data_IF_651061418911
#
_entry.id   IF_651061418911
#
_cell.length_a   1.000
_cell.length_b   1.000
_cell.length_c   1.000
_cell.angle_alpha   90.00
_cell.angle_beta   90.00
_cell.angle_gamma   90.00
#
_symmetry.space_group_name_H-M   'P 1'
#
loop_
_entity.id
_entity.type
_entity.pdbx_description
1 polymer ?
#
# COMPACT_ATOMS: atom_id res chain seq x y z
N UNK A 1 15.20 17.76 15.88
CA UNK A 1 14.81 17.46 15.61
C UNK A 1 14.27 16.20 14.53
N UNK A 2 15.40 16.06 14.58
CA UNK A 2 15.38 14.94 14.15
C UNK A 2 14.20 14.03 14.39
N UNK A 3 13.70 14.57 15.22
CA UNK A 3 12.38 13.71 15.33
C UNK A 3 11.47 13.88 14.45
N UNK A 4 11.64 14.31 13.52
CA UNK A 4 10.25 15.28 12.60
C UNK A 4 10.56 13.21 11.74
N UNK A 5 11.31 12.75 11.49
CA UNK A 5 11.13 11.95 10.43
C UNK A 5 10.38 10.72 11.63
N UNK A 6 10.07 10.73 12.61
CA UNK A 6 9.63 9.45 13.13
C UNK A 6 8.15 10.34 13.45
N UNK A 7 7.50 11.41 13.65
CA UNK A 7 6.79 11.56 13.78
C UNK A 7 6.23 12.48 12.51
N UNK A 8 6.38 12.19 11.38
CA UNK A 8 6.21 12.56 10.30
C UNK A 8 4.72 11.52 9.87
N UNK A 9 3.98 11.95 9.53
CA UNK A 9 2.26 11.25 8.93
C UNK A 9 3.21 10.68 7.63
N UNK A 10 3.27 9.71 7.39
CA UNK A 10 3.10 8.74 6.15
C UNK A 10 1.70 9.12 5.15
N UNK A 11 2.12 9.89 4.19
CA UNK A 11 0.77 9.69 3.05
C UNK A 11 0.65 8.51 2.53
N UNK A 12 -0.39 8.47 2.30
CA UNK A 12 -1.71 6.97 2.40
C UNK A 12 -2.74 7.29 1.06
N UNK A 13 -2.51 6.24 0.02
CA UNK A 13 -3.76 6.24 -1.12
C UNK A 13 -3.90 4.57 -0.41
N UNK A 14 -5.72 4.88 0.01
CA UNK A 14 -6.79 3.52 -0.08
C UNK A 14 -7.51 2.94 -1.11
N UNK A 15 -7.32 2.28 -1.74
CA UNK A 15 -8.35 1.70 -2.97
C UNK A 15 -9.18 0.39 -2.35
N UNK A 16 -10.28 0.35 -2.59
CA UNK A 16 -11.05 -0.04 -2.22
C UNK A 16 -13.06 -0.18 -2.52
N UNK A 17 -13.35 -0.57 -3.29
CA UNK A 17 -14.49 -0.03 -4.36
C UNK A 17 -15.88 -0.27 -3.17
N UNK A 18 -15.79 -1.08 -1.97
CA UNK A 18 -16.81 -0.67 -1.23
C UNK A 18 -16.86 0.27 0.04
N UNK A 19 -17.96 1.63 -0.26
CA UNK A 19 -17.57 3.00 0.50
C UNK A 19 -17.48 2.55 2.22
N UNK A 20 -18.48 1.65 2.82
CA UNK A 20 -18.34 1.55 4.29
C UNK A 20 -17.08 0.90 4.32
N UNK A 21 -16.34 0.18 3.96
CA UNK A 21 -15.27 -0.64 4.10
C UNK A 21 -13.85 0.26 4.06
N UNK A 22 -13.93 1.13 2.42
CA UNK A 22 -13.00 2.37 2.71
C UNK A 22 -13.32 3.40 3.42
N UNK A 23 -14.20 3.46 3.82
CA UNK A 23 -14.37 4.88 5.33
C UNK A 23 -13.87 4.65 6.23
N UNK A 24 -13.97 2.71 6.62
CA UNK A 24 -13.32 2.12 7.66
C UNK A 24 -11.94 2.20 7.79
N UNK A 25 -11.53 1.78 6.89
CA UNK A 25 -9.58 1.44 6.64
C UNK A 25 -9.55 3.32 6.96
N UNK A 26 -9.73 4.39 6.34
CA UNK A 26 -9.62 5.74 6.50
C UNK A 26 -9.49 6.40 8.03
N UNK A 27 -10.33 5.92 8.25
CA UNK A 27 -10.86 6.38 9.90
C UNK A 27 -9.19 5.68 10.90
N UNK A 28 -9.44 4.54 10.43
CA UNK A 28 -8.41 3.48 11.31
C UNK A 28 -7.09 4.08 10.90
N UNK A 29 -6.73 4.13 9.49
CA UNK A 29 -5.38 4.96 9.09
C UNK A 29 -5.50 6.31 10.32
N UNK A 30 -6.33 7.55 9.99
CA UNK A 30 -6.33 8.77 10.47
C UNK A 30 -6.21 8.86 11.83
N UNK A 31 -6.63 7.82 12.25
CA UNK A 31 -6.48 7.31 13.81
C UNK A 31 -4.93 7.08 14.77
N UNK A 32 -4.73 6.19 13.57
CA UNK A 32 -2.82 5.58 13.88
C UNK A 32 -2.20 6.81 13.59
N UNK A 33 -2.34 8.00 12.92
CA UNK A 33 -1.49 8.86 12.45
C UNK A 33 -1.14 9.16 11.04
N UNK A 34 -1.52 8.32 10.34
CA UNK A 34 -1.10 8.14 8.82
C UNK A 34 -2.04 9.30 8.24
N UNK A 35 -1.49 9.96 7.18
CA UNK A 35 -2.30 10.56 6.05
C UNK A 35 -2.82 10.47 5.12
N UNK A 36 -4.37 10.05 4.86
CA UNK A 36 -4.89 9.45 3.82
C UNK A 36 -5.34 10.97 2.57
N UNK A 37 -4.68 10.44 1.87
CA UNK A 37 -4.47 11.47 0.57
C UNK A 37 -4.76 11.83 -0.39
N UNK A 38 -5.84 10.00 -0.52
CA UNK A 38 -6.10 9.80 -1.61
C UNK A 38 -7.39 8.74 -1.38
N UNK A 39 -8.69 8.56 -1.86
CA UNK A 39 -9.00 7.45 -1.96
C UNK A 39 -9.96 6.75 -3.64
N UNK A 40 -9.71 5.43 -3.42
CA UNK A 40 -10.12 5.15 -5.02
C UNK A 40 -11.06 4.37 -4.81
N UNK A 41 -12.04 4.41 -5.83
CA UNK A 41 -13.09 2.68 -5.78
C UNK A 41 -12.60 1.83 -6.81
N UNK A 42 -11.63 1.54 -7.56
CA UNK A 42 -11.64 0.90 -8.32
C UNK A 42 -9.74 1.54 -9.00
N UNK A 43 -9.60 0.41 -9.72
CA UNK A 43 -7.91 0.21 -9.74
C UNK A 43 -7.58 1.19 -11.01
N UNK A 44 -8.19 2.03 -11.79
CA UNK A 44 -7.79 2.91 -12.73
C UNK A 44 -7.49 3.95 -11.67
N UNK A 45 -8.38 4.07 -11.08
CA UNK A 45 -8.67 5.69 -10.25
C UNK A 45 -7.61 5.53 -9.46
N UNK A 46 -7.00 3.88 -8.44
CA UNK A 46 -5.89 4.33 -7.88
C UNK A 46 -4.77 4.58 -8.50
N UNK A 47 -4.66 3.85 -9.87
CA UNK A 47 -3.16 4.48 -10.72
C UNK A 47 -3.26 5.74 -10.47
N UNK A 48 -4.50 6.44 -11.43
CA UNK A 48 -4.29 8.22 -11.74
C UNK A 48 -4.09 9.03 -10.40
N UNK A 49 -4.57 8.39 -9.25
CA UNK A 49 -4.51 9.50 -8.01
C UNK A 49 -2.97 8.91 -7.47
N UNK A 50 -2.23 7.94 -7.71
CA UNK A 50 -1.09 7.44 -7.55
C UNK A 50 0.00 8.31 -7.75
N UNK A 51 -0.56 8.51 -9.21
CA UNK A 51 0.22 9.38 -9.96
C UNK A 51 0.34 11.11 -9.54
N UNK A 52 -1.23 11.28 -9.23
CA UNK A 52 -1.02 12.84 -8.84
C UNK A 52 -0.75 12.42 -7.72
N UNK A 53 -0.56 11.64 -6.59
CA UNK A 53 -0.62 12.12 -5.40
C UNK A 53 0.67 11.31 -4.74
N UNK A 54 1.37 10.99 -5.54
CA UNK A 54 2.71 9.99 -5.22
C UNK A 54 2.73 9.38 -3.39
N UNK A 55 1.99 8.90 -2.95
CA UNK A 55 1.79 8.38 -1.55
C UNK A 55 2.96 7.82 -1.86
N UNK A 56 3.21 7.26 -0.32
CA UNK A 56 4.55 6.20 0.34
C UNK A 56 3.93 4.66 0.40
N UNK A 57 2.48 4.57 0.61
CA UNK A 57 1.95 3.50 0.91
C UNK A 57 0.33 3.32 0.09
N UNK A 58 0.33 2.59 -0.49
CA UNK A 58 -0.71 2.31 -1.65
C UNK A 58 -1.35 0.61 -0.32
N UNK A 59 -2.61 1.41 0.27
CA UNK A 59 -3.65 0.23 0.68
C UNK A 59 -4.33 -0.42 -0.83
N UNK A 60 -5.09 -1.32 -0.95
CA UNK A 60 -5.34 -1.81 -2.36
C UNK A 60 -6.31 -3.35 -1.81
N UNK A 61 -7.35 -3.20 -2.04
CA UNK A 61 -8.19 -4.53 -2.51
C UNK A 61 -7.79 -5.48 -3.56
N UNK A 62 -7.66 -6.37 -3.77
CA UNK A 62 -7.47 -6.90 -4.55
C UNK A 62 -8.04 -7.23 -5.96
N UNK A 63 -9.80 -7.57 -5.46
CA UNK A 63 -10.96 -7.26 -5.83
C UNK A 63 -11.72 -5.79 -6.13
N UNK A 64 -11.07 -5.44 -7.40
CA UNK A 64 -11.73 -3.93 -7.53
C UNK A 64 -12.17 -3.73 -9.03
N UNK A 65 -13.60 -3.28 -9.47
CA UNK A 65 -13.84 -3.44 -10.65
C UNK A 65 -12.86 -2.56 -11.61
N UNK A 66 -12.68 -2.74 -12.77
CA UNK A 66 -12.27 -2.03 -14.18
C UNK A 66 -11.00 -2.47 -14.05
N UNK A 67 -10.15 -2.22 -12.81
CA UNK A 67 -8.75 -2.76 -12.91
C UNK A 67 -8.94 -3.55 -11.50
N UNK A 68 -8.36 -4.91 -11.44
CA UNK A 68 -7.86 -5.15 -10.21
C UNK A 68 -6.89 -4.59 -9.89
N UNK A 69 -6.77 -4.90 -8.13
CA UNK A 69 -5.60 -4.36 -7.06
C UNK A 69 -4.41 -4.75 -7.54
N UNK A 70 -4.27 -6.19 -8.10
CA UNK A 70 -2.63 -6.61 -8.34
C UNK A 70 -2.26 -5.71 -9.25
N UNK A 71 -3.15 -6.04 -10.63
CA UNK A 71 -2.54 -4.87 -12.25
C UNK A 71 -2.20 -3.70 -11.57
N UNK A 72 -3.61 -3.13 -10.59
CA UNK A 72 -2.85 -1.53 -10.33
C UNK A 72 -1.76 -1.60 -9.72
N UNK A 73 -1.19 -2.62 -8.62
CA UNK A 73 0.17 -2.12 -7.95
C UNK A 73 1.26 -2.45 -9.20
N UNK A 74 0.87 -3.29 -10.15
CA UNK A 74 2.12 -3.68 -10.77
C UNK A 74 2.62 -2.12 -11.68
N UNK A 75 1.44 -1.63 -12.29
CA UNK A 75 0.91 -0.39 -12.89
C UNK A 75 2.05 1.01 -12.09
N UNK A 76 1.45 0.98 -10.66
CA UNK A 76 1.81 1.99 -9.81
C UNK A 76 3.50 1.91 -9.69
N UNK A 77 3.75 0.99 -9.40
CA UNK A 77 5.02 0.36 -9.21
C UNK A 77 6.05 0.52 -10.11
N UNK A 78 5.46 0.61 -11.20
CA UNK A 78 6.20 0.68 -12.38
C UNK A 78 6.77 2.15 -12.90
N UNK A 79 6.00 3.29 -12.41
CA UNK A 79 6.44 4.72 -12.21
C UNK A 79 6.36 5.28 -11.39
N UNK A 80 6.27 4.87 -9.95
CA UNK A 80 6.03 5.42 -8.69
C UNK A 80 6.90 3.88 -7.71
N UNK A 81 7.55 4.49 -6.48
CA UNK A 81 8.57 3.54 -5.51
C UNK A 81 7.40 3.77 -4.56
N UNK A 82 6.84 2.91 -3.62
CA UNK A 82 6.18 2.94 -2.34
C UNK A 82 5.91 1.55 -1.66
N UNK A 83 5.40 2.00 -0.70
CA UNK A 83 4.83 0.20 -0.03
C UNK A 83 3.40 -0.19 -0.36
N UNK A 84 2.62 -1.49 -1.28
CA UNK A 84 1.65 -1.77 -1.39
C UNK A 84 1.55 -2.83 -0.37
N UNK A 85 0.55 -2.45 0.06
CA UNK A 85 -0.27 -3.60 1.13
C UNK A 85 -1.28 -3.94 0.64
N UNK A 86 -1.79 -5.11 0.13
CA UNK A 86 -2.97 -5.85 -0.42
C UNK A 86 -3.86 -5.82 0.54
N UNK A 87 -5.34 -6.18 0.14
CA UNK A 87 -6.64 -6.37 1.06
C UNK A 87 -7.10 -7.90 0.55
N UNK A 88 -7.43 -8.37 1.22
CA UNK A 88 -7.54 -9.87 0.49
C UNK A 88 -8.53 -10.62 1.06
N UNK A 89 -9.70 -10.98 0.20
CA UNK A 89 -10.51 -12.11 0.77
C UNK A 89 -9.85 -13.33 0.95
N UNK A 90 -10.86 -13.91 2.45
CA UNK A 90 -10.18 -15.34 3.09
C UNK A 90 -9.88 -16.43 1.93
N UNK A 91 -8.38 -17.10 2.46
CA UNK A 91 -8.21 -18.27 1.48
C UNK A 91 -8.01 -18.40 0.10
N UNK A 92 -7.37 -17.26 0.30
CA UNK A 92 -6.72 -17.04 -1.87
C UNK A 92 -5.53 -16.95 -1.78
N UNK A 93 -5.25 -18.56 -1.71
CA UNK A 93 -3.53 -18.76 -2.10
C UNK A 93 -2.93 -17.50 -3.38
N UNK A 94 -3.64 -18.16 -4.17
CA UNK A 94 -3.16 -17.96 -5.64
C UNK A 94 -3.11 -16.60 -5.81
N UNK A 95 -3.84 -15.54 -4.79
CA UNK A 95 -3.95 -13.89 -5.05
C UNK A 95 -2.86 -13.74 -4.50
N UNK A 96 -2.52 -13.93 -3.16
CA UNK A 96 -1.53 -13.61 -2.24
C UNK A 96 -0.25 -14.08 -3.09
N UNK A 97 -0.48 -15.04 -3.56
CA UNK A 97 1.32 -15.17 -4.48
C UNK A 97 1.56 -14.20 -6.00
N UNK A 98 0.51 -13.90 -6.66
CA UNK A 98 0.10 -12.77 -7.42
C UNK A 98 0.42 -11.75 -7.53
N UNK A 99 -0.05 -11.26 -5.84
CA UNK A 99 0.26 -9.70 -5.29
C UNK A 99 1.94 -9.54 -4.66
N UNK A 100 2.17 -10.86 -4.29
CA UNK A 100 3.36 -10.95 -4.31
C UNK A 100 5.01 -10.54 -5.06
N UNK A 101 4.36 -10.78 -6.24
CA UNK A 101 4.95 -11.16 -7.42
C UNK A 101 5.07 -9.36 -7.83
N UNK A 102 3.56 -9.06 -7.88
CA UNK A 102 3.06 -7.81 -8.21
C UNK A 102 4.02 -6.45 -7.67
N UNK A 103 4.42 -7.30 -6.29
CA UNK A 103 5.44 -6.19 -5.83
C UNK A 103 4.96 -5.97 -4.20
N UNK A 104 3.73 -6.20 -4.27
CA UNK A 104 3.13 -6.02 -2.53
C UNK A 104 4.57 -6.36 -1.27
N UNK A 105 4.15 -5.52 -0.62
CA UNK A 105 4.94 -5.37 0.60
C UNK A 105 4.38 -6.50 1.99
N UNK A 106 3.19 -6.18 1.71
CA UNK A 106 2.36 -6.97 2.89
C UNK A 106 0.95 -7.60 2.61
N UNK A 107 0.33 -8.03 2.90
CA UNK A 107 -1.37 -8.03 3.35
C UNK A 107 -1.89 -8.46 4.03
N UNK A 108 -2.82 -8.43 3.67
CA UNK A 108 -4.26 -8.46 4.84
C UNK A 108 -5.37 -9.36 4.68
N UNK A 109 -5.92 -10.17 5.24
CA UNK A 109 -7.24 -10.74 5.13
C UNK A 109 -8.73 -10.24 5.35
N UNK A 110 -9.52 -10.21 5.12
CA UNK A 110 -10.55 -9.92 5.36
C UNK A 110 -11.25 -10.98 5.84
N UNK A 111 -11.82 -10.30 6.92
CA UNK A 111 -12.48 -9.24 7.86
C UNK A 111 -11.22 -8.97 8.52
N UNK A 112 -10.90 -7.63 8.55
CA UNK A 112 -9.51 -7.45 9.36
C UNK A 112 -10.13 -5.86 10.94
N UNK A 113 -9.07 -6.27 11.70
CA UNK A 113 -9.30 -5.06 12.60
C UNK A 113 -8.45 -4.13 12.66
N UNK A 114 -8.13 -3.43 13.16
CA UNK A 114 -7.05 -2.16 13.25
C UNK A 114 -5.77 -2.93 14.02
N UNK A 115 -5.88 -3.73 14.15
CA UNK A 115 -4.81 -4.44 14.95
C UNK A 115 -4.20 -5.23 13.93
N UNK A 116 -4.79 -6.32 12.89
CA UNK A 116 -4.23 -6.62 11.79
C UNK A 116 -3.49 -5.56 10.70
N UNK A 117 -4.07 -4.22 10.49
CA UNK A 117 -4.08 -3.64 9.27
C UNK A 117 -2.78 -2.63 9.68
N UNK A 118 -2.71 -2.35 11.07
CA UNK A 118 -1.72 -1.14 11.04
C UNK A 118 -0.42 -1.75 11.37
N UNK A 119 0.12 -3.44 12.19
CA UNK A 119 0.86 -4.05 12.01
C UNK A 119 1.66 -4.28 10.19
N UNK A 120 0.43 -4.39 9.08
CA UNK A 120 1.02 -4.78 7.95
C UNK A 120 1.58 -3.67 7.11
N UNK A 121 1.28 -2.60 7.41
CA UNK A 121 1.14 -1.02 6.98
C UNK A 121 2.73 -0.90 7.52
N UNK A 122 3.31 -0.92 8.93
CA UNK A 122 4.56 -1.21 9.19
C UNK A 122 5.63 -2.22 8.89
N UNK A 123 5.08 -3.27 8.77
CA UNK A 123 6.24 -4.07 7.79
C UNK A 123 6.05 -4.03 6.35
N UNK A 124 5.01 -3.32 6.10
CA UNK A 124 5.34 -2.96 4.42
C UNK A 124 6.10 -1.78 4.17
N UNK A 125 6.09 -0.75 5.36
CA UNK A 125 7.49 0.32 5.06
C UNK A 125 8.80 -0.18 5.37
N UNK A 126 8.59 -0.81 6.31
CA UNK A 126 9.98 -1.19 6.84
C UNK A 126 10.91 -2.04 5.80
N UNK A 127 9.94 -3.32 4.99
CA UNK A 127 10.66 -4.12 3.92
C UNK A 127 10.88 -3.11 2.72
N UNK A 128 9.94 -1.72 2.77
CA UNK A 128 10.45 -1.06 1.58
C UNK A 128 11.36 -0.72 1.79
N UNK A 129 11.56 0.43 2.78
CA UNK A 129 12.95 0.91 3.05
C UNK A 129 14.11 -0.63 3.01
N UNK A 130 14.03 -0.91 3.65
CA UNK A 130 15.04 -1.75 3.55
C UNK A 130 15.53 -2.49 1.94
N UNK A 131 14.24 -2.89 1.12
CA UNK A 131 14.81 -2.99 -0.35
C UNK A 131 15.61 -1.46 -0.98
N UNK A 132 14.74 -0.23 -0.87
CA UNK A 132 15.62 0.93 -1.29
C UNK A 132 17.10 0.56 -0.38
N UNK A 133 17.33 0.24 0.52
CA UNK A 133 18.54 0.88 1.08
C UNK A 133 19.78 -0.24 0.21
N UNK A 134 19.16 -1.46 -0.18
CA UNK A 134 19.90 -2.39 -0.42
C UNK A 134 20.13 -1.97 -1.80
N UNK A 135 19.22 -1.54 -2.43
CA UNK A 135 19.33 -1.14 -4.09
C UNK A 135 20.52 -0.08 -4.21
N UNK A 136 20.07 1.42 -3.11
CA UNK A 136 21.35 2.30 -2.88
C UNK A 136 23.03 1.33 -3.04
N UNK A 137 23.03 0.45 -1.86
CA UNK A 137 24.30 -0.04 -1.70
C UNK A 137 25.25 -0.72 -3.15
N UNK A 138 24.01 -0.99 -3.50
CA UNK A 138 24.37 -2.10 -5.01
C UNK A 138 24.87 -0.89 -5.56
N UNK A 139 24.33 0.38 -5.70
CA UNK A 139 24.64 0.94 -7.21
C UNK A 139 26.02 1.61 -6.58
N UNK A 140 25.87 2.19 -5.09
CA UNK A 140 27.23 2.58 -4.56
C UNK A 140 28.62 1.88 -4.59
N UNK A 141 28.49 0.43 -4.96
CA UNK A 141 29.53 -0.60 -5.04
C UNK A 141 29.54 -0.85 -6.48
N UNK A 142 28.90 -0.72 -7.56
CA UNK A 142 29.31 -0.44 -8.79
C UNK A 142 29.84 0.59 -9.62
N UNK A 143 30.31 1.36 -8.80
CA UNK A 143 31.25 2.65 -9.31
C UNK A 143 32.74 2.24 -9.08
#
# INVERSE_FOLDING_TARGET
MSTDSTTRSRRVLVAEDETLIRLDIVETLTDAGYEVVAEAADGEEAIRLAEEHRPDICVMDVKMPVTDGITAAERILDKHDCAVVMLTAFSQTELVQRASEAGAMAYVVKPFTPADLIPALEIAVSRHEEISSLESEVADLQE
#
